data_IF_721017324888
#
_entry.id   IF_721017324888
#
_cell.length_a   1.000
_cell.length_b   1.000
_cell.length_c   1.000
_cell.angle_alpha   90.00
_cell.angle_beta   90.00
_cell.angle_gamma   90.00
#
_symmetry.space_group_name_H-M   'P 1'
#
loop_
_entity.id
_entity.type
_entity.pdbx_description
1 polymer ?
#
# COMPACT_ATOMS: atom_id res chain seq x y z
N UNK A 1 -12.73 25.83 -4.76
CA UNK A 1 -11.42 25.12 -5.57
C UNK A 1 -11.61 23.74 -6.05
N UNK A 2 -11.91 22.96 -5.28
CA UNK A 2 -11.78 21.57 -6.51
C UNK A 2 -13.42 21.19 -6.79
N UNK A 3 -14.37 21.24 -5.88
CA UNK A 3 -15.86 21.73 -5.88
C UNK A 3 -16.09 22.51 -7.19
N UNK A 4 -15.69 23.09 -7.76
CA UNK A 4 -15.57 24.07 -8.78
C UNK A 4 -15.19 22.98 -10.35
N UNK A 5 -14.02 22.75 -10.02
CA UNK A 5 -12.96 21.85 -10.81
C UNK A 5 -14.33 20.74 -11.50
N UNK A 6 -14.13 20.38 -10.35
CA UNK A 6 -15.72 18.81 -10.41
C UNK A 6 -16.73 19.42 -11.54
N UNK A 7 -17.24 20.35 -10.92
CA UNK A 7 -18.73 21.24 -11.42
C UNK A 7 -18.58 21.85 -12.70
N UNK A 8 -17.20 21.83 -13.13
CA UNK A 8 -16.84 22.37 -14.82
C UNK A 8 -16.33 21.14 -15.42
N UNK A 9 -15.71 20.16 -14.71
CA UNK A 9 -15.75 18.87 -15.39
C UNK A 9 -17.00 18.28 -15.68
N UNK A 10 -18.01 18.43 -14.76
CA UNK A 10 -19.46 18.24 -15.59
C UNK A 10 -19.30 16.17 -15.27
N UNK A 11 -18.80 16.26 -14.09
CA UNK A 11 -19.06 14.30 -13.84
C UNK A 11 -18.04 13.67 -14.86
N UNK A 12 -17.57 13.97 -16.04
CA UNK A 12 -16.09 13.34 -15.97
C UNK A 12 -15.05 12.33 -15.58
N UNK A 13 -14.81 11.22 -15.44
CA UNK A 13 -13.91 10.44 -14.80
C UNK A 13 -12.74 11.37 -14.62
N UNK A 14 -11.89 11.30 -13.26
CA UNK A 14 -10.95 11.94 -12.74
C UNK A 14 -10.14 11.19 -13.05
N UNK A 15 -8.58 11.48 -13.83
CA UNK A 15 -7.54 10.29 -13.86
C UNK A 15 -6.27 11.31 -13.43
N UNK A 16 -6.70 12.36 -12.44
CA UNK A 16 -5.58 12.93 -11.73
C UNK A 16 -5.91 14.43 -11.37
N UNK A 17 -5.65 14.59 -10.17
CA UNK A 17 -6.02 15.68 -9.36
C UNK A 17 -4.29 16.04 -8.50
N UNK A 18 -3.83 17.66 -8.75
CA UNK A 18 -2.63 18.29 -8.43
C UNK A 18 -3.39 19.30 -7.00
N UNK A 19 -3.45 19.27 -6.61
CA UNK A 19 -3.91 20.68 -5.33
C UNK A 19 -2.12 21.55 -4.92
N UNK A 20 -2.28 22.49 -4.49
CA UNK A 20 -1.66 23.25 -3.95
C UNK A 20 -2.39 24.38 -3.14
N UNK A 21 -1.85 25.15 -2.37
CA UNK A 21 -2.75 26.37 -1.78
C UNK A 21 -3.40 26.96 -2.45
N UNK A 22 -3.17 27.46 -3.32
CA UNK A 22 -3.74 28.51 -4.32
C UNK A 22 -4.04 28.29 -5.93
N UNK A 23 -3.42 26.64 -5.78
CA UNK A 23 -3.74 26.26 -7.50
C UNK A 23 -4.14 24.78 -7.00
N UNK A 24 -5.19 24.62 -8.21
CA UNK A 24 -5.57 23.12 -8.30
C UNK A 24 -5.68 22.77 -9.88
N UNK A 25 -5.11 21.57 -10.46
CA UNK A 25 -5.42 21.15 -11.65
C UNK A 25 -6.13 19.77 -11.34
N UNK A 26 -7.45 19.32 -11.99
CA UNK A 26 -7.59 18.21 -12.15
C UNK A 26 -8.22 17.95 -13.68
N UNK A 27 -7.71 16.85 -14.21
CA UNK A 27 -7.32 15.88 -15.22
C UNK A 27 -8.32 14.88 -15.26
N UNK A 28 -9.61 15.03 -16.40
CA UNK A 28 -10.16 14.05 -16.66
C UNK A 28 -10.14 13.62 -18.42
N UNK A 29 -10.67 12.53 -18.00
CA UNK A 29 -11.52 11.38 -19.30
C UNK A 29 -12.20 12.07 -19.99
N UNK A 30 -12.45 12.20 -21.45
CA UNK A 30 -13.72 12.70 -22.46
C UNK A 30 -14.11 10.91 -22.84
N UNK A 31 -15.31 11.23 -23.23
CA UNK A 31 -15.99 10.46 -24.06
C UNK A 31 -15.25 9.63 -25.17
N UNK A 32 -14.45 10.56 -26.04
CA UNK A 32 -13.48 9.84 -26.94
C UNK A 32 -12.21 9.59 -26.14
N UNK A 33 -11.78 9.26 -24.99
CA UNK A 33 -10.83 8.67 -24.76
C UNK A 33 -9.78 9.59 -24.83
N UNK A 34 -10.02 10.83 -25.19
CA UNK A 34 -8.89 12.27 -25.16
C UNK A 34 -8.82 12.49 -23.37
N UNK A 35 -7.71 13.37 -23.12
CA UNK A 35 -7.56 13.55 -21.91
C UNK A 35 -7.85 15.24 -21.62
N UNK A 36 -8.24 16.23 -20.72
CA UNK A 36 -8.11 17.35 -20.74
C UNK A 36 -8.11 17.83 -19.12
N UNK A 37 -7.51 18.89 -19.13
CA UNK A 37 -7.03 19.53 -18.01
C UNK A 37 -7.76 20.69 -17.19
N UNK A 38 -8.42 20.84 -16.44
CA UNK A 38 -8.71 22.46 -15.88
C UNK A 38 -8.21 22.56 -14.73
N UNK A 39 -7.59 24.22 -14.76
CA UNK A 39 -6.86 24.69 -14.18
C UNK A 39 -7.74 25.61 -13.19
N UNK A 40 -7.19 25.52 -11.84
CA UNK A 40 -7.89 26.51 -11.10
C UNK A 40 -6.74 27.78 -10.39
N UNK A 41 -6.90 28.85 -10.77
CA UNK A 41 -6.23 29.62 -10.41
C UNK A 41 -6.53 31.59 -10.28
N UNK A 42 -6.22 32.00 -8.65
CA UNK A 42 -6.89 32.84 -8.66
C UNK A 42 -8.43 33.20 -9.19
N UNK A 43 -8.82 32.50 -8.74
CA UNK A 43 -11.06 32.15 -9.02
C UNK A 43 -10.68 32.20 -10.38
N UNK A 44 -10.27 31.78 -11.45
CA UNK A 44 -10.63 31.54 -12.65
C UNK A 44 -10.05 29.90 -12.90
N UNK A 45 -11.02 29.64 -13.84
CA UNK A 45 -10.93 28.35 -14.29
C UNK A 45 -10.37 28.24 -16.17
N UNK A 46 -9.39 27.82 -16.10
CA UNK A 46 -9.01 27.61 -17.27
C UNK A 46 -9.00 26.27 -18.04
N UNK A 47 -9.27 25.96 -19.47
CA UNK A 47 -9.17 24.46 -19.91
C UNK A 47 -7.62 24.90 -20.83
N UNK A 48 -7.37 23.67 -20.79
CA UNK A 48 -5.61 23.11 -21.60
C UNK A 48 -5.88 21.89 -21.72
N UNK A 49 -5.63 21.21 -23.48
CA UNK A 49 -5.20 20.10 -23.75
C UNK A 49 -4.04 19.29 -22.44
N UNK A 50 -4.53 18.20 -22.35
CA UNK A 50 -3.27 17.66 -20.95
C UNK A 50 -2.40 16.87 -22.71
N UNK A 51 -1.51 16.76 -21.82
CA UNK A 51 -0.22 15.89 -22.40
C UNK A 51 -0.32 14.52 -21.80
N UNK A 52 -1.21 14.13 -20.74
CA UNK A 52 -1.63 12.62 -20.74
C UNK A 52 -2.15 12.28 -21.52
N UNK A 53 -1.60 10.72 -22.00
CA UNK A 53 -2.15 9.53 -22.85
C UNK A 53 -3.39 8.88 -21.95
N UNK A 54 -4.34 8.62 -22.37
CA UNK A 54 -5.22 7.32 -21.89
C UNK A 54 -4.35 6.30 -22.18
N UNK A 55 -4.45 5.07 -21.27
CA UNK A 55 -3.36 4.07 -21.22
C UNK A 55 -4.48 3.17 -20.52
N UNK A 56 -5.47 3.21 -20.32
CA UNK A 56 -6.22 2.42 -19.17
C UNK A 56 -6.54 2.67 -18.09
N UNK A 57 -5.63 3.81 -17.68
CA UNK A 57 -5.58 4.25 -16.27
C UNK A 57 -6.75 4.53 -15.67
N UNK A 58 -6.99 3.50 -14.34
CA UNK A 58 -7.54 3.59 -13.04
C UNK A 58 -7.92 5.41 -13.26
N UNK A 59 -9.61 5.37 -12.84
CA UNK A 59 -10.26 6.72 -12.46
C UNK A 59 -10.94 6.84 -11.29
N UNK A 60 -10.93 8.02 -10.66
CA UNK A 60 -11.46 8.42 -9.55
C UNK A 60 -12.53 9.58 -9.50
N UNK A 61 -13.48 9.51 -8.13
CA UNK A 61 -14.20 10.62 -7.72
C UNK A 61 -13.71 11.37 -7.01
N UNK A 62 -12.87 12.87 -6.88
CA UNK A 62 -12.73 13.55 -6.39
C UNK A 62 -13.26 14.23 -4.89
N UNK A 63 -14.84 13.60 -4.74
CA UNK A 63 -15.44 13.46 -3.79
C UNK A 63 -15.69 12.83 -3.01
N UNK A 64 -14.56 11.65 -3.23
CA UNK A 64 -14.33 10.39 -2.08
C UNK A 64 -13.27 10.68 -1.34
N UNK A 65 -12.29 11.86 -1.54
CA UNK A 65 -11.55 12.12 -0.61
C UNK A 65 -11.53 13.80 -0.07
N UNK A 66 -11.04 13.53 1.33
CA UNK A 66 -11.21 14.79 2.31
C UNK A 66 -10.53 15.89 1.91
N UNK A 67 -10.67 16.62 0.28
CA UNK A 67 -9.99 17.59 0.50
C UNK A 67 -9.91 18.59 0.72
N UNK A 68 -10.86 18.84 1.70
CA UNK A 68 -11.75 19.52 2.65
C UNK A 68 -10.49 20.41 3.85
N UNK A 69 -9.43 18.75 3.93
CA UNK A 69 -8.52 18.79 5.00
C UNK A 69 -7.22 18.56 4.32
N UNK A 70 -7.08 19.38 3.34
CA UNK A 70 -5.96 19.61 3.01
C UNK A 70 -4.69 20.36 3.41
N UNK A 71 -4.90 20.84 4.29
CA UNK A 71 -4.42 21.84 5.19
C UNK A 71 -3.51 21.12 6.25
N UNK A 72 -4.88 19.76 6.86
CA UNK A 72 -3.58 19.25 7.60
C UNK A 72 -3.36 18.35 6.78
N UNK A 73 -3.43 17.55 5.90
CA UNK A 73 -2.12 16.85 5.20
C UNK A 73 -1.35 17.39 5.32
N UNK A 74 -1.14 18.52 4.89
CA UNK A 74 -0.01 19.61 4.71
C UNK A 74 0.82 19.73 5.39
N UNK A 75 -0.28 19.82 6.49
CA UNK A 75 0.32 20.24 8.12
C UNK A 75 1.26 18.41 8.52
N UNK A 76 0.73 17.69 8.12
CA UNK A 76 1.21 16.10 9.01
C UNK A 76 2.08 16.00 7.92
N UNK A 77 2.63 16.13 6.99
CA UNK A 77 3.36 16.26 5.81
C UNK A 77 4.65 16.83 6.15
N UNK A 78 4.33 18.01 6.57
CA UNK A 78 5.37 18.48 6.70
C UNK A 78 6.06 18.02 8.09
N UNK A 79 5.58 17.89 9.20
CA UNK A 79 6.02 17.18 10.38
C UNK A 79 6.74 15.96 9.88
N UNK A 80 6.22 15.06 9.33
CA UNK A 80 6.86 13.93 8.92
C UNK A 80 8.17 14.02 7.72
N UNK A 81 8.47 15.45 7.42
CA UNK A 81 9.92 15.58 6.98
C UNK A 81 9.56 16.01 5.29
N UNK A 82 8.61 16.53 4.52
CA UNK A 82 8.36 16.90 3.75
C UNK A 82 8.81 18.34 3.66
N UNK A 83 9.78 18.57 3.20
CA UNK A 83 10.36 19.94 3.05
C UNK A 83 10.53 20.63 1.63
N UNK A 84 10.88 21.85 1.82
CA UNK A 84 11.09 22.73 0.43
C UNK A 84 10.01 22.96 -0.14
N UNK A 85 10.15 24.58 -0.83
CA UNK A 85 8.65 24.93 -1.28
C UNK A 85 7.75 25.21 -1.30
N UNK A 86 6.31 24.96 -2.22
CA UNK A 86 5.59 24.49 -2.22
C UNK A 86 4.95 22.96 -1.91
N UNK A 87 4.07 22.87 -1.08
CA UNK A 87 3.55 21.56 -0.85
C UNK A 87 2.22 21.19 -1.87
N UNK A 88 2.37 20.02 -2.56
CA UNK A 88 1.78 19.82 -3.35
C UNK A 88 0.98 18.33 -3.24
N UNK A 89 -0.51 18.22 -2.91
CA UNK A 89 -1.58 17.07 -2.57
C UNK A 89 -1.28 16.73 -4.40
N UNK A 90 -1.16 15.58 -4.71
CA UNK A 90 -1.43 14.55 -5.53
C UNK A 90 -2.72 13.57 -5.50
N UNK A 91 -3.55 13.23 -6.18
CA UNK A 91 -4.19 11.87 -6.32
C UNK A 91 -4.26 11.30 -7.35
N UNK A 92 -3.87 10.18 -8.15
CA UNK A 92 -3.53 9.72 -9.27
C UNK A 92 -3.15 8.27 -8.82
N UNK A 93 -3.61 7.49 -10.41
CA UNK A 93 -2.93 6.38 -10.21
C UNK A 93 -2.09 6.45 -10.09
N UNK A 94 -1.16 5.19 -9.49
CA UNK A 94 0.23 4.87 -9.02
C UNK A 94 0.96 3.62 -9.74
N UNK A 95 -0.16 2.41 -9.59
CA UNK A 95 0.04 1.21 -10.48
C UNK A 95 -0.76 0.17 -9.85
N UNK A 96 -0.93 -0.87 -10.94
CA UNK A 96 -1.95 -2.22 -10.61
C UNK A 96 -3.46 -1.36 -10.80
N UNK A 97 -3.70 -0.26 -11.57
CA UNK A 97 -4.96 0.50 -10.95
C UNK A 97 -5.28 0.76 -9.71
N UNK A 98 -4.33 1.16 -8.98
CA UNK A 98 -4.65 1.50 -7.64
C UNK A 98 -4.39 3.41 -7.67
N UNK A 99 -5.53 4.49 -6.88
CA UNK A 99 -5.46 5.57 -7.28
C UNK A 99 -4.61 6.28 -5.50
N UNK A 100 -3.38 6.64 -5.58
CA UNK A 100 -3.27 6.84 -4.58
C UNK A 100 -3.19 8.42 -4.14
N UNK A 101 -2.88 9.05 -2.88
CA UNK A 101 -2.91 9.93 -2.32
C UNK A 101 -1.72 10.72 -1.77
N UNK A 102 -0.85 11.36 -2.26
CA UNK A 102 0.20 11.66 -1.61
C UNK A 102 0.29 13.20 -1.10
N UNK A 103 1.53 13.52 -0.26
CA UNK A 103 1.59 15.17 -0.43
C UNK A 103 3.06 14.81 -0.54
N UNK A 104 3.77 15.68 -1.49
CA UNK A 104 5.32 16.19 -1.62
C UNK A 104 5.64 17.36 -1.88
N UNK A 105 6.80 17.91 -2.50
CA UNK A 105 6.96 19.53 -2.32
C UNK A 105 7.75 19.56 -3.93
N UNK A 106 8.04 20.93 -4.00
CA UNK A 106 8.72 21.35 -5.21
C UNK A 106 9.45 22.33 -5.05
N UNK A 107 10.59 21.93 -4.94
CA UNK A 107 11.52 20.91 -5.39
C UNK A 107 11.76 19.51 -4.75
N UNK A 108 11.55 18.19 -5.00
CA UNK A 108 10.46 17.30 -4.29
C UNK A 108 11.38 16.74 -3.28
N UNK A 109 11.13 17.04 -1.69
CA UNK A 109 12.33 15.85 -0.63
C UNK A 109 12.01 15.15 -0.60
N UNK A 110 10.63 14.58 0.20
CA UNK A 110 9.88 13.23 0.37
C UNK A 110 8.40 13.09 -0.10
N UNK A 111 7.86 12.34 -0.20
CA UNK A 111 6.73 11.63 -0.38
C UNK A 111 5.85 11.12 0.58
N UNK A 112 4.82 11.71 0.99
CA UNK A 112 3.97 11.07 1.94
C UNK A 112 2.68 10.64 1.58
N UNK A 113 2.48 9.17 1.96
CA UNK A 113 0.98 8.85 1.56
C UNK A 113 0.05 8.77 2.69
N UNK A 114 -1.13 8.73 2.14
CA UNK A 114 -2.37 9.24 2.81
C UNK A 114 -3.21 8.00 2.61
N UNK A 115 -4.16 7.44 2.84
CA UNK A 115 -5.06 6.70 2.92
C UNK A 115 -6.52 7.50 2.24
N UNK A 116 -7.40 7.51 1.93
CA UNK A 116 -8.83 7.76 1.10
C UNK A 116 -9.17 8.51 2.12
N UNK A 117 -9.07 8.43 3.30
CA UNK A 117 -9.84 9.03 4.46
C UNK A 117 -9.01 10.36 5.05
N UNK A 118 -8.13 10.42 4.29
CA UNK A 118 -6.86 11.28 4.65
C UNK A 118 -5.94 11.24 6.13
N UNK A 119 -6.12 9.77 6.55
CA UNK A 119 -5.08 10.07 7.63
C UNK A 119 -3.38 9.87 7.10
N UNK A 120 -2.40 9.82 7.60
CA UNK A 120 -1.35 9.57 6.98
C UNK A 120 -1.00 8.24 7.21
N UNK A 121 -0.65 7.57 5.82
CA UNK A 121 0.39 5.67 6.00
C UNK A 121 1.07 6.11 7.16
N UNK A 122 0.80 5.26 7.98
CA UNK A 122 2.67 4.98 8.97
C UNK A 122 3.74 4.51 8.51
N UNK A 123 4.90 4.73 7.94
CA UNK A 123 5.80 4.01 8.13
C UNK A 123 5.96 2.65 8.89
N UNK A 124 5.94 1.28 8.29
CA UNK A 124 6.22 0.22 9.25
C UNK A 124 7.56 -0.19 9.01
N UNK A 125 8.05 -1.01 10.32
CA UNK A 125 9.28 -1.46 10.82
C UNK A 125 9.06 -3.24 10.53
N UNK A 126 9.72 -4.24 10.47
CA UNK A 126 9.55 -5.37 10.16
C UNK A 126 10.28 -6.41 11.36
N UNK A 127 10.28 -6.04 12.52
CA UNK A 127 10.85 -6.83 13.66
C UNK A 127 10.01 -6.72 15.11
N UNK A 128 9.28 -5.33 14.80
CA UNK A 128 8.63 -5.13 16.33
C UNK A 128 7.29 -5.91 16.15
N UNK A 129 6.86 -6.22 17.20
CA UNK A 129 5.54 -7.07 17.42
C UNK A 129 4.56 -6.19 16.77
N UNK A 130 4.43 -5.11 17.05
CA UNK A 130 3.74 -3.82 16.48
C UNK A 130 3.15 -3.58 15.56
N UNK A 131 4.74 -3.60 14.54
CA UNK A 131 5.29 -3.67 13.04
C UNK A 131 4.67 -4.51 12.30
N UNK A 132 4.68 -5.92 13.40
CA UNK A 132 4.32 -7.20 12.51
C UNK A 132 2.52 -7.34 12.87
N UNK A 133 2.21 -7.04 14.05
CA UNK A 133 1.02 -7.09 13.59
C UNK A 133 0.01 -5.97 12.88
N UNK A 134 0.42 -4.93 12.80
CA UNK A 134 -0.08 -3.85 12.08
C UNK A 134 -0.12 -4.14 10.43
N UNK A 135 0.88 -4.87 10.04
CA UNK A 135 1.60 -4.87 8.52
C UNK A 135 0.85 -6.09 8.00
N UNK A 136 0.92 -7.24 9.24
CA UNK A 136 -0.10 -8.35 8.83
C UNK A 136 -1.53 -8.09 8.41
N UNK A 137 -1.99 -7.24 9.95
CA UNK A 137 -3.69 -7.15 9.80
C UNK A 137 -4.04 -6.08 8.63
N UNK A 138 -2.78 -5.18 8.34
CA UNK A 138 -3.20 -4.82 6.69
C UNK A 138 -3.40 -5.28 5.13
N UNK A 139 -2.53 -6.13 5.57
CA UNK A 139 -2.57 -7.53 3.88
C UNK A 139 -3.51 -8.34 4.23
N UNK A 140 -4.08 -8.52 5.52
CA UNK A 140 -4.68 -9.84 5.53
C UNK A 140 -6.19 -9.35 5.33
N UNK A 141 -6.53 -7.42 6.11
CA UNK A 141 -8.01 -7.16 6.18
C UNK A 141 -9.22 -8.05 6.25
N UNK A 142 -10.11 -8.12 6.22
CA UNK A 142 -11.04 -9.53 6.65
C UNK A 142 -10.97 -10.89 6.01
N UNK A 143 -9.93 -11.21 5.62
CA UNK A 143 -9.51 -12.49 5.37
C UNK A 143 -10.11 -13.36 6.21
N UNK A 144 -10.48 -14.82 5.75
CA UNK A 144 -10.23 -15.72 7.10
C UNK A 144 -9.42 -17.19 6.72
N UNK A 145 -9.28 -17.17 4.91
CA UNK A 145 -7.97 -18.24 4.66
C UNK A 145 -7.11 -17.54 3.80
N UNK A 146 -5.51 -18.00 4.20
CA UNK A 146 -4.81 -17.09 3.21
C UNK A 146 -3.85 -18.60 2.39
N UNK A 147 -3.12 -18.38 1.81
CA UNK A 147 -2.05 -19.60 1.39
C UNK A 147 -0.55 -19.10 1.88
N UNK A 148 -0.33 -18.13 1.84
CA UNK A 148 0.64 -17.28 2.52
C UNK A 148 1.25 -16.46 3.01
N UNK A 149 1.73 -15.71 4.24
CA UNK A 149 2.33 -14.72 4.45
C UNK A 149 3.94 -14.00 4.51
N UNK A 150 3.76 -13.04 4.02
CA UNK A 150 5.43 -13.14 3.74
C UNK A 150 5.91 -11.73 4.47
N UNK A 151 6.78 -11.02 5.17
CA UNK A 151 7.22 -10.61 5.59
C UNK A 151 8.62 -10.23 5.08
N UNK A 152 9.12 -9.32 4.24
CA UNK A 152 10.50 -8.75 3.35
C UNK A 152 10.77 -7.44 3.49
N UNK A 153 11.44 -7.22 3.97
CA UNK A 153 12.47 -5.46 4.21
C UNK A 153 12.26 -4.94 3.18
N UNK A 154 12.92 -5.46 2.16
CA UNK A 154 12.37 -4.99 0.41
C UNK A 154 11.39 -4.78 -0.20
N UNK A 155 10.52 -5.71 0.40
CA UNK A 155 9.00 -5.60 -0.57
C UNK A 155 7.70 -4.92 0.36
N UNK A 156 7.81 -5.39 1.89
CA UNK A 156 6.92 -5.14 2.50
C UNK A 156 6.18 -6.32 3.04
N UNK A 157 5.36 -6.10 3.70
CA UNK A 157 4.03 -7.32 3.94
C UNK A 157 3.34 -7.99 2.92
N UNK A 158 3.31 -9.06 2.70
CA UNK A 158 2.55 -9.48 1.64
C UNK A 158 1.68 -10.67 1.79
N UNK A 159 0.44 -10.65 1.17
CA UNK A 159 -0.50 -12.19 1.43
C UNK A 159 -0.90 -12.72 0.48
N UNK A 160 -1.08 -13.70 -0.19
CA UNK A 160 -1.78 -14.35 -1.03
C UNK A 160 -2.96 -15.16 -0.60
N UNK A 161 -4.31 -14.81 -1.43
CA UNK A 161 -5.35 -15.17 -1.14
C UNK A 161 -6.28 -15.82 -1.86
N UNK A 162 -6.88 -16.72 -1.69
CA UNK A 162 -7.91 -16.89 -2.36
C UNK A 162 -8.55 -15.94 -3.20
N UNK A 163 -9.12 -16.08 -4.29
CA UNK A 163 -10.23 -14.97 -5.00
C UNK A 163 -11.12 -15.50 -5.35
N UNK A 164 -12.05 -14.73 -5.65
CA UNK A 164 -13.06 -15.10 -5.66
C UNK A 164 -14.02 -16.17 -7.24
N UNK A 165 -12.65 -16.10 -8.28
CA UNK A 165 -12.72 -16.56 -9.50
C UNK A 165 -11.49 -17.55 -9.22
N UNK A 166 -12.18 -19.44 -9.30
CA UNK A 166 -11.20 -20.31 -9.44
C UNK A 166 -10.01 -19.82 -9.90
N UNK A 167 -9.30 -20.73 -9.64
CA UNK A 167 -7.33 -20.13 -10.33
C UNK A 167 -6.78 -19.00 -10.15
N UNK A 168 -7.39 -18.35 -9.62
CA UNK A 168 -6.71 -16.70 -9.42
C UNK A 168 -6.37 -16.33 -8.05
N UNK A 169 -5.16 -15.99 -7.87
CA UNK A 169 -4.78 -15.71 -6.35
C UNK A 169 -4.54 -14.28 -6.95
N UNK A 170 -5.34 -13.54 -5.14
CA UNK A 170 -5.56 -12.05 -4.76
C UNK A 170 -3.87 -12.29 -4.44
N UNK A 171 -3.31 -11.10 -4.52
CA UNK A 171 -2.32 -10.80 -4.17
C UNK A 171 -2.32 -9.21 -3.32
N UNK A 172 -2.48 -8.99 -1.91
CA UNK A 172 -2.15 -8.02 -1.63
C UNK A 172 -0.60 -7.72 -0.91
N UNK A 173 -0.15 -6.21 -1.08
CA UNK A 173 0.91 -6.26 -0.76
C UNK A 173 0.76 -4.68 0.00
N UNK A 174 1.61 -4.60 1.60
CA UNK A 174 2.09 -3.41 2.01
C UNK A 174 3.38 -3.04 2.22
N UNK A 175 4.16 -2.28 1.17
CA UNK A 175 5.40 -1.79 1.49
C UNK A 175 5.79 -0.52 2.71
N UNK A 176 6.98 -0.28 3.32
CA UNK A 176 7.08 0.21 4.64
C UNK A 176 6.16 1.37 4.73
N UNK A 177 6.14 2.13 3.66
CA UNK A 177 5.44 3.58 3.28
C UNK A 177 4.55 4.07 2.42
N UNK A 178 4.27 2.82 1.95
CA UNK A 178 2.91 2.99 1.20
C UNK A 178 1.50 2.10 1.29
N UNK A 179 0.53 2.78 1.36
CA UNK A 179 -1.21 1.63 1.36
C UNK A 179 -0.72 0.31 0.60
N UNK A 180 -1.50 -0.75 0.92
CA UNK A 180 -1.46 -2.14 0.53
C UNK A 180 -2.23 -1.51 -0.68
N UNK A 181 -1.87 -2.37 -2.10
CA UNK A 181 -2.33 -2.66 -3.34
C UNK A 181 -2.37 -4.28 -3.71
N UNK A 182 -2.99 -4.40 -4.81
CA UNK A 182 -3.80 -5.39 -5.02
C UNK A 182 -3.07 -5.78 -6.52
N UNK A 183 -2.92 -7.12 -6.92
CA UNK A 183 -2.28 -7.74 -8.03
C UNK A 183 -3.24 -9.28 -8.13
N UNK A 184 -3.79 -9.81 -9.39
CA UNK A 184 -4.54 -11.15 -9.80
C UNK A 184 -3.40 -11.89 -10.62
N UNK A 185 -3.38 -12.90 -10.24
CA UNK A 185 -2.22 -13.67 -11.18
C UNK A 185 -2.92 -15.16 -11.31
N UNK A 186 -3.18 -15.39 -12.30
CA UNK A 186 -3.93 -17.33 -12.58
C UNK A 186 -2.52 -18.01 -12.50
N UNK A 187 -2.92 -18.89 -10.64
CA UNK A 187 -2.34 -19.52 -10.41
C UNK A 187 -2.95 -20.64 -9.73
N UNK A 188 -2.99 -22.13 -9.08
CA UNK A 188 -3.11 -22.94 -8.28
C UNK A 188 -1.99 -23.59 -7.27
N UNK A 189 -2.42 -22.71 -5.99
CA UNK A 189 -1.45 -23.03 -5.16
C UNK A 189 -1.57 -24.75 -4.61
N UNK A 190 0.10 -24.61 -4.50
CA UNK A 190 -0.07 -25.87 -3.69
C UNK A 190 -0.26 -26.43 -2.40
N UNK A 191 -0.37 -25.28 -1.53
CA UNK A 191 -0.05 -24.94 -0.36
C UNK A 191 -1.94 -25.22 -0.01
N UNK A 192 -2.37 -25.93 0.86
CA UNK A 192 -3.62 -26.05 1.37
C UNK A 192 -3.64 -23.98 2.20
N UNK A 193 -4.95 -23.13 2.24
CA UNK A 193 -5.01 -22.50 2.99
C UNK A 193 -5.19 -22.70 4.65
N UNK A 194 -4.81 -21.56 5.06
CA UNK A 194 -4.86 -21.70 6.38
C UNK A 194 -5.58 -20.27 7.25
N UNK A 195 -6.22 -20.12 8.15
CA UNK A 195 -6.70 -19.32 8.89
C UNK A 195 -5.96 -18.24 9.43
N UNK A 196 -5.49 -17.22 8.88
CA UNK A 196 -4.64 -16.46 9.48
C UNK A 196 -4.83 -15.95 10.74
N UNK A 197 -5.82 -15.54 11.33
CA UNK A 197 -5.76 -15.69 12.92
C UNK A 197 -4.67 -16.58 13.51
N UNK A 198 -4.27 -17.75 13.28
CA UNK A 198 -3.35 -18.37 13.69
C UNK A 198 -1.81 -17.73 13.83
N UNK A 199 -2.05 -16.69 12.99
CA UNK A 199 -0.66 -16.07 13.22
C UNK A 199 -0.44 -15.41 14.78
N UNK A 200 0.95 -15.89 15.31
CA UNK A 200 0.68 -15.01 16.52
C UNK A 200 2.34 -13.48 16.61
N UNK A 201 1.96 -12.35 15.78
CA UNK A 201 3.55 -11.99 15.78
C UNK A 201 3.91 -11.68 16.71
N UNK A 202 3.88 -11.83 18.13
CA UNK A 202 4.92 -12.11 19.32
C UNK A 202 5.97 -13.24 19.09
N UNK A 203 5.24 -14.39 18.65
CA UNK A 203 5.98 -15.19 18.13
C UNK A 203 6.61 -15.34 16.76
N UNK A 204 6.64 -14.52 15.36
CA UNK A 204 6.72 -14.21 14.68
C UNK A 204 8.53 -13.30 15.01
N UNK A 205 8.35 -12.02 15.94
CA UNK A 205 9.12 -11.20 16.43
C UNK A 205 10.50 -12.48 17.61
N UNK A 206 9.90 -13.12 18.01
CA UNK A 206 10.46 -14.23 18.90
C UNK A 206 11.55 -14.73 18.14
N UNK A 207 11.07 -15.36 16.92
CA UNK A 207 11.99 -16.08 16.13
C UNK A 207 12.60 -15.24 15.06
N UNK A 208 12.77 -14.30 14.80
CA UNK A 208 13.38 -13.52 14.13
C UNK A 208 14.01 -13.09 15.16
N UNK A 209 14.30 -12.38 15.82
CA UNK A 209 14.87 -12.31 17.05
C UNK A 209 15.89 -12.91 17.26
N UNK A 210 16.02 -14.50 17.03
CA UNK A 210 16.79 -15.74 17.41
C UNK A 210 17.49 -15.75 16.40
N UNK A 211 16.89 -15.60 14.91
CA UNK A 211 17.60 -16.09 14.02
C UNK A 211 18.76 -14.83 13.31
N UNK A 212 18.29 -13.72 13.92
CA UNK A 212 19.25 -12.28 13.61
C UNK A 212 20.70 -12.62 14.83
N UNK A 213 21.69 -12.36 14.00
CA UNK A 213 23.17 -11.77 14.09
C UNK A 213 23.01 -10.81 15.25
N UNK A 214 22.32 -9.67 14.77
CA UNK A 214 21.93 -8.48 15.12
C UNK A 214 20.69 -7.85 15.00
N UNK A 215 20.15 -6.99 15.54
CA UNK A 215 19.34 -6.64 15.43
C UNK A 215 18.59 -5.68 14.27
N UNK A 216 19.65 -4.87 13.56
CA UNK A 216 19.23 -4.39 12.19
C UNK A 216 19.45 -5.11 11.23
N UNK A 217 19.53 -6.70 11.01
CA UNK A 217 20.00 -7.26 10.04
C UNK A 217 18.50 -7.61 9.34
N UNK A 218 17.94 -7.92 8.13
CA UNK A 218 17.05 -8.11 7.84
C UNK A 218 17.02 -9.36 7.54
N UNK A 219 15.66 -10.01 7.90
CA UNK A 219 15.10 -11.10 7.57
C UNK A 219 13.81 -10.90 6.72
N UNK A 220 13.62 -12.03 6.25
CA UNK A 220 12.35 -12.62 5.34
C UNK A 220 12.28 -13.59 5.99
N UNK A 221 10.50 -13.43 6.39
CA UNK A 221 9.60 -14.57 6.87
C UNK A 221 8.57 -14.95 6.07
N UNK A 222 8.51 -16.71 5.76
CA UNK A 222 7.68 -16.99 5.20
C UNK A 222 6.55 -17.77 5.68
N UNK A 223 5.15 -18.06 5.85
CA UNK A 223 4.14 -18.31 6.81
C UNK A 223 3.65 -19.27 5.96
N UNK A 224 3.47 -20.92 5.34
CA UNK A 224 2.43 -21.24 4.87
C UNK A 224 2.22 -22.47 5.70
N UNK A 225 1.62 -23.44 4.94
CA UNK A 225 1.46 -24.86 4.83
C UNK A 225 2.14 -25.59 3.94
N UNK A 226 3.22 -25.35 3.60
CA UNK A 226 4.53 -25.92 2.72
C UNK A 226 4.69 -27.54 3.63
N UNK A 227 5.29 -27.27 4.54
CA UNK A 227 5.54 -28.10 5.71
C UNK A 227 4.12 -29.24 6.07
N UNK A 228 3.30 -29.34 5.65
CA UNK A 228 1.74 -30.20 5.81
C UNK A 228 1.98 -30.70 7.26
N UNK A 229 2.16 -29.59 8.21
CA UNK A 229 1.85 -29.64 9.51
C UNK A 229 -0.08 -28.98 9.73
N UNK A 230 -0.54 -29.33 10.84
CA UNK A 230 -1.44 -28.99 11.63
C UNK A 230 -1.76 -27.71 11.52
N UNK A 231 -0.73 -27.06 11.37
CA UNK A 231 -0.89 -25.68 11.97
C UNK A 231 0.31 -24.62 10.58
N UNK A 232 0.41 -23.60 10.39
CA UNK A 232 1.28 -23.12 9.53
C UNK A 232 2.62 -22.87 10.10
N UNK A 233 3.94 -22.95 9.37
CA UNK A 233 5.27 -22.77 10.08
C UNK A 233 5.78 -21.73 9.33
N UNK A 234 6.57 -21.05 10.02
CA UNK A 234 7.11 -19.84 9.52
C UNK A 234 8.43 -20.19 9.48
N UNK A 235 9.05 -20.16 8.15
CA UNK A 235 10.31 -19.74 7.69
C UNK A 235 11.02 -18.75 8.01
N UNK A 236 11.90 -18.50 8.79
CA UNK A 236 12.59 -17.23 9.32
C UNK A 236 14.19 -17.37 8.53
N UNK A 237 14.14 -16.36 7.53
CA UNK A 237 15.75 -16.58 6.67
C UNK A 237 16.45 -15.27 7.27
N UNK A 238 17.29 -15.07 7.37
CA UNK A 238 18.34 -13.76 7.92
C UNK A 238 19.91 -14.00 7.43
N UNK A 239 19.89 -13.32 6.21
CA UNK A 239 21.63 -13.87 5.57
C UNK A 239 21.53 -15.48 5.35
N UNK A 240 22.39 -16.01 5.69
CA UNK A 240 22.48 -17.43 5.08
C UNK A 240 22.29 -18.51 6.38
N UNK A 241 21.82 -17.58 7.46
CA UNK A 241 20.83 -18.73 8.22
C UNK A 241 19.59 -18.56 8.38
N UNK A 242 18.82 -20.01 8.07
CA UNK A 242 17.65 -20.32 8.03
C UNK A 242 16.52 -20.89 9.09
N UNK A 243 16.16 -20.99 9.62
CA UNK A 243 15.31 -22.00 11.03
C UNK A 243 13.63 -21.73 10.61
N UNK A 244 13.26 -22.17 10.88
CA UNK A 244 11.72 -22.71 10.96
C UNK A 244 10.95 -22.79 12.26
N UNK A 245 10.18 -22.21 12.93
CA UNK A 245 8.95 -21.58 13.82
C UNK A 245 7.74 -22.22 13.89
N UNK A 246 7.36 -23.07 15.02
CA UNK A 246 5.95 -22.63 15.17
C UNK A 246 4.87 -20.95 15.39
N UNK A 247 3.87 -20.86 15.08
CA UNK A 247 3.46 -19.28 15.50
C UNK A 247 3.64 -19.30 16.91
N UNK A 248 3.69 -19.96 18.28
CA UNK A 248 4.02 -19.33 19.16
C UNK A 248 5.94 -19.34 19.54
N UNK A 249 6.42 -19.21 17.82
CA UNK A 249 8.05 -18.34 17.69
C UNK A 249 9.11 -19.58 18.24
N UNK A 250 8.87 -20.77 18.69
CA UNK A 250 9.39 -21.93 19.04
C UNK A 250 10.18 -22.37 17.81
N UNK A 251 10.94 -23.02 18.17
CA UNK A 251 12.03 -23.80 17.16
C UNK A 251 11.23 -24.88 16.80
N UNK A 252 11.66 -24.98 15.28
CA UNK A 252 11.18 -26.19 14.63
C UNK A 252 12.32 -27.00 13.91
N UNK A 253 13.03 -26.67 13.89
CA UNK A 253 14.08 -26.38 12.40
C UNK A 253 14.55 -27.71 12.40
N UNK A 254 14.55 -28.73 13.44
CA UNK A 254 15.21 -30.17 13.50
C UNK A 254 13.85 -30.87 13.42
N UNK A 255 12.59 -30.42 13.11
CA UNK A 255 11.56 -31.10 12.98
C UNK A 255 10.93 -31.28 11.87
N UNK A 256 11.34 -30.13 11.07
CA UNK A 256 11.20 -29.43 9.31
C UNK A 256 11.78 -29.62 8.54
N UNK A 257 13.52 -29.19 9.32
CA UNK A 257 14.30 -29.13 7.96
C UNK A 257 15.07 -30.14 7.16
#
# INVERSE_FOLDING_TARGET
MVDELHRVAGGLPVLKLNLTEDEATLTALQADRSVISFVWRDGEITRTDSDIQYLEQATFDPSDYPISSVGRMFSVADLQGVRGGKQVLQIVEYRAGEVLMTVSSRPESKTVFFRKDGTAVSMLGFTSVADLTAGIEEVVGDATEVYSVVVNPTTGYAVDLPDAQDGVVLNRTRPAAMPVYETRRSESPSNEPFDPALIQPAGLAKAVARAQESPDQECIVTIDMSHKRSAPVAKVQCGSTTEYADMAGRDMTSLVG
#
